data_IF_172702496004
#
_entry.id   IF_172702496004
#
_cell.length_a   1.000
_cell.length_b   1.000
_cell.length_c   1.000
_cell.angle_alpha   90.00
_cell.angle_beta   90.00
_cell.angle_gamma   90.00
#
_symmetry.space_group_name_H-M   'P 1'
#
loop_
_entity.id
_entity.type
_entity.pdbx_description
1 polymer ?
#
# COMPACT_ATOMS: atom_id res chain seq x y z
N UNK A 1 5.56 -10.50 4.42
CA UNK A 1 6.40 -10.07 2.99
C UNK A 1 7.34 -9.10 3.22
N UNK A 2 8.20 -8.83 2.29
CA UNK A 2 9.35 -7.44 2.71
C UNK A 2 8.68 -6.06 2.69
N UNK A 3 8.70 -5.10 3.53
CA UNK A 3 8.44 -3.53 3.41
C UNK A 3 8.58 -3.13 2.55
N UNK A 4 8.23 -2.31 1.31
CA UNK A 4 8.23 -1.43 0.45
C UNK A 4 8.06 -0.32 0.85
N UNK A 5 8.82 0.41 0.52
CA UNK A 5 9.24 2.26 1.06
C UNK A 5 7.71 2.44 -0.09
N UNK A 6 7.29 3.65 0.40
CA UNK A 6 6.47 4.27 -0.51
C UNK A 6 6.81 5.01 -1.95
N UNK A 7 8.15 5.41 -1.95
CA UNK A 7 8.80 6.12 -3.06
C UNK A 7 9.03 4.98 -4.08
N UNK A 8 9.20 4.20 -3.78
CA UNK A 8 9.58 2.63 -4.54
C UNK A 8 8.25 2.10 -5.21
N UNK A 9 7.45 2.34 -4.68
CA UNK A 9 5.56 2.19 -5.03
C UNK A 9 5.03 2.80 -6.29
N UNK A 10 6.08 4.27 -6.68
CA UNK A 10 5.72 5.15 -7.93
C UNK A 10 5.84 4.89 -9.12
N UNK A 11 7.30 3.91 -9.28
CA UNK A 11 7.28 3.45 -10.47
C UNK A 11 8.19 4.42 -11.00
N UNK A 12 8.86 4.35 -11.87
CA UNK A 12 10.07 5.61 -12.85
C UNK A 12 9.16 6.01 -13.53
N UNK A 13 7.62 6.20 -14.15
CA UNK A 13 7.38 6.30 -14.82
C UNK A 13 6.01 7.66 -14.91
N UNK A 14 5.79 7.88 -13.33
CA UNK A 14 4.80 8.76 -13.07
C UNK A 14 5.26 9.64 -12.10
N UNK A 15 5.14 11.45 -12.90
CA UNK A 15 4.68 12.12 -11.49
C UNK A 15 3.68 12.27 -10.32
N UNK A 16 3.04 11.22 -10.36
CA UNK A 16 2.04 10.23 -9.56
C UNK A 16 2.45 10.55 -8.25
N UNK A 17 2.64 11.56 -7.42
CA UNK A 17 2.98 12.03 -6.40
C UNK A 17 2.74 10.88 -4.98
N UNK A 18 3.62 11.07 -4.02
CA UNK A 18 3.40 9.85 -3.07
C UNK A 18 1.54 9.81 -2.37
N UNK A 19 0.97 10.88 -2.32
CA UNK A 19 -0.34 11.00 -1.65
C UNK A 19 -1.21 9.54 -2.75
N UNK A 20 -0.75 9.49 -4.37
CA UNK A 20 -1.55 8.45 -5.25
C UNK A 20 -1.46 7.49 -4.65
N UNK A 21 -0.39 6.85 -4.34
CA UNK A 21 -0.02 5.84 -3.34
C UNK A 21 -0.98 5.44 -2.35
N UNK A 22 -0.99 5.89 -1.63
CA UNK A 22 -2.24 6.06 -0.31
C UNK A 22 -3.74 5.62 -1.33
N UNK A 23 -3.98 6.47 -1.75
CA UNK A 23 -5.55 6.07 -2.92
C UNK A 23 -5.34 5.31 -3.35
N UNK A 24 -4.19 4.51 -4.05
CA UNK A 24 -4.54 3.13 -4.78
C UNK A 24 -3.98 1.77 -3.90
N UNK A 25 -3.56 2.07 -2.72
CA UNK A 25 -3.41 0.95 -1.46
C UNK A 25 -5.30 1.06 -1.34
N UNK A 26 -5.42 1.82 -0.78
CA UNK A 26 -6.79 1.87 -0.14
C UNK A 26 -8.03 1.45 -1.49
N UNK A 27 -7.72 1.84 -2.53
CA UNK A 27 -8.25 0.88 -3.53
C UNK A 27 -8.21 -0.42 -3.76
N UNK A 28 -7.11 -0.70 -3.45
CA UNK A 28 -6.63 -2.08 -3.47
C UNK A 28 -7.26 -3.08 -2.23
N UNK A 29 -6.87 -2.46 -1.04
CA UNK A 29 -7.67 -2.82 0.22
C UNK A 29 -8.99 -3.37 -0.01
N UNK A 30 -9.91 -1.94 -1.19
CA UNK A 30 -11.54 -2.14 -0.74
C UNK A 30 -11.91 -3.57 -1.70
N UNK A 31 -10.62 -4.26 -2.53
CA UNK A 31 -10.68 -5.23 -3.47
C UNK A 31 -10.65 -6.89 -2.89
N UNK A 32 -9.67 -6.43 -2.12
CA UNK A 32 -8.87 -7.87 -1.41
C UNK A 32 -9.19 -8.23 0.03
N UNK A 33 -9.48 -7.21 0.81
CA UNK A 33 -9.32 -7.43 2.07
C UNK A 33 -11.03 -7.39 2.64
N UNK A 34 -11.10 -8.26 3.35
CA UNK A 34 -12.96 -8.35 3.67
C UNK A 34 -13.36 -7.04 4.62
N UNK A 35 -12.37 -6.22 5.49
CA UNK A 35 -12.69 -5.11 6.10
C UNK A 35 -11.41 -4.18 5.54
N UNK A 36 -11.59 -3.19 5.28
CA UNK A 36 -9.98 -2.01 4.43
C UNK A 36 -10.05 -1.47 5.28
N UNK A 37 -10.43 -1.02 6.75
CA UNK A 37 -10.25 -1.10 7.89
C UNK A 37 -9.29 -1.10 8.74
N UNK A 38 -9.12 -2.56 8.70
CA UNK A 38 -8.62 -3.71 9.57
C UNK A 38 -8.06 -4.40 8.45
N UNK A 39 -6.96 -4.07 7.71
CA UNK A 39 -6.38 -5.09 6.40
C UNK A 39 -5.29 -5.35 7.06
N UNK A 40 -5.56 -6.99 6.83
CA UNK A 40 -4.91 -8.19 6.99
C UNK A 40 -3.46 -8.44 6.18
N UNK A 41 -3.99 -8.08 4.87
CA UNK A 41 -3.23 -8.49 3.69
C UNK A 41 -2.29 -7.71 3.39
N UNK A 42 -2.31 -6.65 3.12
CA UNK A 42 -2.07 -5.44 3.00
C UNK A 42 -1.47 -3.87 3.85
N UNK A 43 -1.01 -4.37 4.60
CA UNK A 43 -0.33 -3.78 6.12
C UNK A 43 0.48 -2.26 6.16
N UNK A 44 -0.11 -1.57 6.73
CA UNK A 44 0.73 -0.03 6.21
C UNK A 44 1.86 0.03 7.64
N UNK A 45 3.08 -0.01 7.49
CA UNK A 45 4.24 0.50 8.22
C UNK A 45 4.47 1.68 8.11
N UNK A 46 4.12 2.32 9.44
CA UNK A 46 4.08 4.18 9.66
C UNK A 46 5.30 4.67 9.51
N UNK A 47 5.79 5.40 8.57
CA UNK A 47 7.02 5.72 8.40
C UNK A 47 7.61 5.36 7.14
N UNK A 48 7.22 4.11 6.75
CA UNK A 48 8.34 3.46 5.49
C UNK A 48 7.24 3.16 4.26
N UNK A 49 6.09 2.26 4.72
CA UNK A 49 5.89 2.21 3.42
C UNK A 49 4.35 0.81 3.80
N UNK A 50 4.56 -0.17 2.61
CA UNK A 50 3.57 -1.43 2.94
C UNK A 50 4.02 -2.35 2.97
N UNK A 51 3.55 -3.32 3.41
CA UNK A 51 3.68 -4.93 3.39
C UNK A 51 3.21 -5.54 2.79
N UNK A 52 3.15 -6.38 2.23
CA UNK A 52 2.14 -8.00 2.24
C UNK A 52 2.25 -8.46 3.01
N UNK A 53 1.39 -9.16 3.65
CA UNK A 53 1.31 -10.46 4.80
C UNK A 53 0.14 -11.57 4.56
N UNK A 54 0.79 -12.74 4.22
CA UNK A 54 -0.33 -13.77 3.67
C UNK A 54 -0.45 -14.71 4.87
N UNK A 55 -0.65 -14.09 6.25
CA UNK A 55 -1.24 -14.87 7.14
C UNK A 55 -2.55 -15.36 7.50
#
# INVERSE_FOLDING_TARGET
>A
GETIPRHELVGDESDVGERTIDVQINRLRRKIERDPSNPVWLQTVRGIGYRLSVE
#
